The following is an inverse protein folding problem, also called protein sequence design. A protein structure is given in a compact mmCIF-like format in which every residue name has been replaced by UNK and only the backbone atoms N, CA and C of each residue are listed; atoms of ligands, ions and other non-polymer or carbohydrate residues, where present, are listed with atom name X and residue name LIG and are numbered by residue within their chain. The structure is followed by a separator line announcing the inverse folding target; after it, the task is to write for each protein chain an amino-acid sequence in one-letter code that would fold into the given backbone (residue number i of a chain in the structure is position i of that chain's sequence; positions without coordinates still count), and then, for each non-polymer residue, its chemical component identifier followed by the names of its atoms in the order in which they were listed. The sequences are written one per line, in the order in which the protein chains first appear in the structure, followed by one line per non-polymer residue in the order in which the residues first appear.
data_IF_710275362669
#
_entry.id   IF_710275362669
#
_cell.length_a   1.000
_cell.length_b   1.000
_cell.length_c   1.000
_cell.angle_alpha   90.00
_cell.angle_beta   90.00
_cell.angle_gamma   90.00
#
_symmetry.space_group_name_H-M   'P 1'
#
loop_
_entity.id
_entity.type
_entity.pdbx_description
1 polymer ?
#
# COMPACT_ATOMS: atom_id res chain seq x y z
N UNK A 1 13.66 17.37 7.56
CA UNK A 1 14.21 15.55 7.04
C UNK A 1 13.22 15.03 6.14
N UNK A 2 14.05 14.59 4.38
CA UNK A 2 13.86 14.00 3.74
C UNK A 2 13.10 12.63 3.86
N UNK A 3 11.98 12.06 3.19
CA UNK A 3 11.35 10.71 3.20
C UNK A 3 12.72 9.72 3.65
N UNK A 4 13.71 9.50 2.81
CA UNK A 4 14.57 8.69 3.08
C UNK A 4 15.15 8.37 4.46
N UNK A 5 15.74 9.75 4.49
CA UNK A 5 15.92 9.76 6.41
C UNK A 5 15.08 9.31 6.96
N UNK A 6 13.95 9.84 6.59
CA UNK A 6 12.76 9.34 7.71
C UNK A 6 12.43 7.94 8.02
N UNK A 7 12.94 7.12 6.49
CA UNK A 7 12.67 5.72 6.58
C UNK A 7 14.06 5.17 7.07
N UNK A 8 14.79 5.51 7.19
CA UNK A 8 16.13 5.11 7.56
C UNK A 8 15.90 4.85 9.48
N UNK A 9 15.25 6.62 10.01
CA UNK A 9 15.05 6.26 11.50
C UNK A 9 13.92 5.35 12.15
N UNK A 10 12.99 5.28 11.20
CA UNK A 10 12.15 3.99 11.34
C UNK A 10 11.99 2.61 11.11
N UNK A 11 13.63 2.64 10.66
CA UNK A 11 14.07 1.12 10.43
C UNK A 11 13.46 0.62 9.35
N UNK A 12 12.82 1.55 8.40
CA UNK A 12 11.48 0.94 7.28
C UNK A 12 13.24 0.95 5.68
N UNK A 13 12.20 0.03 5.29
CA UNK A 13 13.20 -0.86 3.94
C UNK A 13 12.18 -1.07 2.40
N UNK A 14 12.55 -0.41 1.50
CA UNK A 14 11.11 -1.09 0.51
C UNK A 14 12.27 -1.85 -0.31
N UNK A 15 11.42 -3.05 -0.41
CA UNK A 15 11.65 -3.94 -1.10
C UNK A 15 11.52 -3.58 -2.72
N UNK A 16 12.03 -4.66 -3.67
CA UNK A 16 11.97 -4.78 -4.66
C UNK A 16 10.87 -4.18 -5.13
N UNK A 17 10.78 -3.59 -6.08
CA UNK A 17 9.33 -3.29 -6.83
C UNK A 17 9.03 -4.64 -7.24
N UNK A 18 7.34 -5.19 -7.10
CA UNK A 18 6.65 -6.27 -7.57
C UNK A 18 7.03 -6.40 -8.63
N UNK A 19 7.14 -7.71 -9.49
CA UNK A 19 6.64 -8.10 -10.31
C UNK A 19 5.30 -7.95 -10.96
N UNK A 20 4.49 -8.14 -11.72
CA UNK A 20 3.47 -7.66 -12.59
C UNK A 20 2.80 -9.56 -12.71
N UNK A 21 1.38 -9.61 -12.69
CA UNK A 21 1.23 -10.70 -12.38
C UNK A 21 0.44 -11.28 -13.62
N UNK A 22 0.14 -9.99 -14.53
CA UNK A 22 -0.94 -9.77 -15.52
C UNK A 22 -0.41 -8.87 -16.59
N UNK A 23 -1.26 -8.35 -17.58
CA UNK A 23 -1.18 -7.42 -18.61
C UNK A 23 -1.69 -5.75 -18.26
N UNK A 24 -1.29 -5.73 -17.45
CA UNK A 24 -1.20 -4.34 -16.76
C UNK A 24 0.14 -3.37 -16.12
N UNK A 25 -0.07 -2.15 -15.91
CA UNK A 25 0.82 -0.99 -15.78
C UNK A 25 1.28 -1.30 -14.19
N UNK A 26 1.94 -1.19 -13.60
CA UNK A 26 2.27 -1.37 -12.19
C UNK A 26 1.88 0.22 -11.42
N UNK A 27 1.88 1.35 -12.15
CA UNK A 27 1.29 2.81 -12.00
C UNK A 27 1.21 3.35 -13.68
N UNK A 28 0.21 3.99 -12.74
CA UNK A 28 -0.03 4.99 -14.38
C UNK A 28 -0.09 6.61 -13.96
N UNK A 29 0.41 7.53 -14.71
CA UNK A 29 0.65 8.62 -14.26
C UNK A 29 -1.00 9.50 -15.43
N UNK A 30 -1.65 10.84 -14.82
CA UNK A 30 -2.71 10.82 -15.22
C UNK A 30 -2.52 12.43 -14.97
N UNK A 31 -3.65 13.23 -15.15
CA UNK A 31 -4.05 14.57 -14.90
C UNK A 31 -2.07 15.29 -14.28
N UNK A 32 -1.16 15.28 -15.19
CA UNK A 32 -0.39 15.88 -14.90
C UNK A 32 0.88 15.24 -13.68
N UNK A 33 0.01 15.35 -12.52
CA UNK A 33 0.88 15.08 -11.45
C UNK A 33 0.10 13.70 -10.59
N UNK A 34 -0.58 13.16 -11.13
CA UNK A 34 -1.61 11.55 -10.39
C UNK A 34 -0.72 10.63 -10.77
N UNK A 35 -0.64 9.81 -10.06
CA UNK A 35 0.28 8.22 -10.13
C UNK A 35 -0.65 7.43 -9.51
N UNK A 36 -1.19 6.76 -10.14
CA UNK A 36 -2.24 5.47 -10.14
C UNK A 36 -1.73 4.13 -9.84
N UNK A 37 -1.09 3.75 -8.42
CA UNK A 37 -0.44 2.28 -8.48
C UNK A 37 -1.70 1.53 -8.40
N UNK A 38 -1.18 0.47 -9.51
CA UNK A 38 -2.01 -0.90 -9.33
C UNK A 38 -1.81 -1.75 -8.10
N UNK A 39 -2.63 -2.29 -7.40
CA UNK A 39 -3.06 -3.52 -6.46
C UNK A 39 -1.79 -4.14 -6.49
N UNK A 40 -1.31 -4.27 -4.91
CA UNK A 40 -0.23 -4.74 -4.10
C UNK A 40 -0.54 -5.44 -3.61
N UNK A 41 -0.06 -7.22 -3.47
CA UNK A 41 -0.25 -7.84 -2.42
C UNK A 41 0.85 -7.75 -1.32
N UNK A 42 0.93 -8.52 -0.13
CA UNK A 42 1.85 -8.54 1.18
C UNK A 42 2.74 -9.41 0.78
N UNK A 43 3.32 -9.80 -0.27
CA UNK A 43 4.22 -10.73 -0.49
C UNK A 43 5.70 -10.03 -0.51
N UNK A 44 6.31 -10.09 0.54
CA UNK A 44 7.90 -9.70 0.43
C UNK A 44 8.96 -10.94 0.57
N UNK A 45 9.02 -11.95 1.32
CA UNK A 45 9.59 -12.98 1.36
C UNK A 45 9.22 -13.94 1.71
N UNK A 46 8.33 -14.03 0.93
CA UNK A 46 7.51 -15.64 0.49
C UNK A 46 6.09 -15.57 0.49
N UNK A 47 5.25 -16.52 0.21
CA UNK A 47 3.78 -16.64 0.13
C UNK A 47 2.85 -16.07 1.12
N UNK A 48 2.31 -15.31 1.23
CA UNK A 48 1.16 -15.31 2.46
C UNK A 48 -0.28 -15.52 1.73
N UNK A 49 -1.08 -16.54 2.68
CA UNK A 49 -2.22 -17.13 2.09
C UNK A 49 -3.36 -16.68 3.77
N UNK A 50 -4.26 -16.78 2.90
CA UNK A 50 -5.31 -17.03 4.15
C UNK A 50 -6.48 -15.49 4.26
N UNK A 51 -7.42 -15.89 4.89
CA UNK A 51 -8.65 -15.03 5.57
C UNK A 51 -8.65 -14.70 6.66
N UNK A 52 -9.07 -12.77 6.70
CA UNK A 52 -8.97 -12.13 8.12
C UNK A 52 -10.84 -12.93 8.91
N UNK A 53 -10.37 -13.17 9.95
CA UNK A 53 -11.36 -13.65 10.45
C UNK A 53 -11.43 -15.39 10.80
N UNK A 54 -10.87 -16.18 10.13
CA UNK A 54 -10.30 -17.47 10.34
C UNK A 54 -8.49 -17.45 10.30
N UNK A 55 -7.61 -17.57 9.11
CA UNK A 55 -6.66 -18.49 9.36
C UNK A 55 -5.67 -17.36 9.95
N UNK A 56 -6.20 -15.89 9.86
CA UNK A 56 -5.57 -14.62 10.02
C UNK A 56 -6.02 -13.81 10.88
N UNK A 57 -5.26 -13.20 11.81
CA UNK A 57 -5.76 -12.07 12.86
C UNK A 57 -5.85 -11.16 12.31
N UNK A 58 -6.65 -9.94 13.17
CA UNK A 58 -6.54 -8.48 12.59
C UNK A 58 -5.27 -8.09 12.83
N UNK A 59 -4.62 -8.27 13.30
CA UNK A 59 -2.87 -8.12 13.90
C UNK A 59 -2.10 -8.48 12.94
N UNK A 60 -1.89 -9.43 12.54
CA UNK A 60 -1.37 -10.09 11.34
C UNK A 60 -1.75 -9.54 10.35
N UNK A 61 -3.04 -9.47 9.80
CA UNK A 61 -3.70 -8.60 8.94
C UNK A 61 -2.74 -7.15 8.57
N UNK A 62 -2.93 -6.33 9.61
CA UNK A 62 -2.11 -4.86 9.87
C UNK A 62 -0.47 -5.25 9.34
N UNK A 63 -0.17 -6.29 9.99
CA UNK A 63 0.87 -6.92 9.14
C UNK A 63 1.11 -6.90 7.87
N UNK A 64 0.28 -7.70 7.33
CA UNK A 64 0.55 -7.34 6.06
C UNK A 64 -0.84 -5.77 5.25
N UNK A 65 -1.19 -5.60 5.90
CA UNK A 65 -1.66 -4.54 4.82
C UNK A 65 -0.04 -3.65 4.98
N UNK A 66 0.53 -3.39 6.01
CA UNK A 66 1.71 -2.72 6.00
C UNK A 66 2.64 -3.08 5.06
N UNK A 67 2.73 -3.93 4.55
CA UNK A 67 3.53 -5.26 3.46
C UNK A 67 2.84 -4.77 2.23
N UNK A 68 1.88 -4.94 1.85
CA UNK A 68 1.12 -4.48 0.76
C UNK A 68 1.89 -2.62 0.85
N UNK A 69 1.71 -1.85 1.55
CA UNK A 69 2.27 -0.74 1.50
C UNK A 69 3.62 -0.07 1.01
N UNK A 70 4.82 -0.60 1.22
CA UNK A 70 5.79 -0.76 1.32
C UNK A 70 5.68 -1.49 -0.30
N UNK A 71 5.13 -2.45 -0.71
CA UNK A 71 4.94 -2.81 -1.69
C UNK A 71 4.12 -1.49 -3.09
N UNK A 72 3.42 -1.22 -3.21
CA UNK A 72 2.80 -0.36 -3.25
C UNK A 72 3.95 1.16 -3.68
N UNK A 73 4.83 1.63 -2.38
CA UNK A 73 5.91 2.50 -2.35
C UNK A 73 7.02 2.10 -3.06
N UNK A 74 7.10 1.16 -3.21
CA UNK A 74 8.39 0.37 -4.50
C UNK A 74 8.01 0.86 -5.79
N UNK A 75 6.81 0.26 -6.07
CA UNK A 75 6.33 0.38 -7.81
C UNK A 75 5.66 1.87 -7.66
N UNK A 76 5.56 2.72 -7.08
CA UNK A 76 5.44 3.97 -7.11
C UNK A 76 7.52 5.19 -7.45
N UNK A 77 8.38 5.04 -6.15
CA UNK A 77 9.25 4.66 -6.56
C UNK A 77 9.82 4.13 -7.76
N UNK A 78 9.47 3.00 -8.23
CA UNK A 78 10.25 2.98 -9.45
C UNK A 78 9.56 3.61 -10.54
N UNK A 79 8.35 4.06 -10.47
CA UNK A 79 7.59 4.79 -11.26
C UNK A 79 7.62 5.94 -11.81
N UNK A 80 8.34 7.31 -10.08
CA UNK A 80 8.73 8.53 -10.50
C UNK A 80 10.09 9.03 -10.33
N UNK A 81 11.26 7.31 -10.03
CA UNK A 81 12.43 7.54 -9.58
C UNK A 81 13.01 8.09 -8.04
N UNK A 82 12.06 8.99 -7.68
CA UNK A 82 12.34 9.60 -6.40
C UNK A 82 11.17 9.91 -5.50
N UNK A 83 11.13 9.31 -4.54
CA UNK A 83 9.88 9.44 -3.27
C UNK A 83 9.93 11.11 -2.57
N UNK A 84 11.23 11.61 -2.42
CA UNK A 84 10.78 13.04 -2.40
C UNK A 84 10.18 13.96 -3.53
N UNK A 85 9.59 13.38 -4.75
CA UNK A 85 8.81 14.45 -5.03
C UNK A 85 7.36 14.02 -4.81
N UNK A 86 7.18 13.11 -3.92
CA UNK A 86 5.88 12.69 -3.32
C UNK A 86 4.86 14.04 -2.64
N UNK A 87 3.58 14.61 -3.04
CA UNK A 87 3.18 15.51 -2.17
C UNK A 87 2.20 15.23 -1.16
N UNK A 88 1.74 13.79 -1.40
CA UNK A 88 0.65 13.46 -0.72
C UNK A 88 0.19 12.63 -1.34
N UNK A 89 -0.63 11.55 0.02
CA UNK A 89 -1.19 10.34 -0.20
C UNK A 89 -2.26 10.30 -0.84
N UNK A 90 -3.21 10.19 -1.63
CA UNK A 90 -4.78 10.82 -2.26
C UNK A 90 -6.07 9.91 -1.94
N UNK A 91 -5.52 8.99 -2.11
CA UNK A 91 -6.88 7.78 -2.00
C UNK A 91 -5.74 6.30 -2.16
N UNK A 92 -6.51 5.51 -1.17
CA UNK A 92 -5.99 3.93 -1.17
C UNK A 92 -7.83 3.41 -1.09
N UNK A 93 -7.27 1.85 -1.25
CA UNK A 93 -8.52 1.07 -1.28
C UNK A 93 -7.74 0.07 -0.94
N UNK A 94 -8.12 -0.84 -0.12
CA UNK A 94 -7.16 -1.91 0.63
C UNK A 94 -8.35 -2.67 1.07
N UNK A 95 -8.85 -4.04 -0.05
CA UNK A 95 -9.57 -4.91 -0.15
C UNK A 95 -9.15 -6.15 1.38
N UNK A 96 -9.57 -6.96 1.62
CA UNK A 96 -9.50 -7.62 2.95
C UNK A 96 -10.67 -9.06 2.45
N UNK A 97 -9.44 -9.85 2.30
CA UNK A 97 -9.74 -11.41 1.71
C UNK A 97 -10.77 -11.46 3.28
N UNK A 98 -12.00 -11.99 3.42
CA UNK A 98 -12.70 -11.87 4.65
C UNK A 98 -13.47 -12.98 5.10
N UNK A 99 -13.55 -13.56 5.89
CA UNK A 99 -14.63 -14.63 5.99
C UNK A 99 -16.25 -14.25 6.20
N UNK A 100 -16.82 -14.42 6.42
CA UNK A 100 -18.41 -14.19 6.25
C UNK A 100 -19.13 -13.38 6.94
N UNK A 101 -18.46 -13.43 8.81
CA UNK A 101 -19.21 -12.65 9.54
C UNK A 101 -17.57 -11.69 9.79
N UNK A 102 -16.56 -11.55 9.22
CA UNK A 102 -15.70 -10.43 9.62
C UNK A 102 -15.88 -8.98 9.33
N UNK A 103 -15.73 -8.16 9.83
CA UNK A 103 -16.63 -6.63 9.30
C UNK A 103 -14.86 -5.44 9.94
N UNK A 104 -13.68 -6.14 10.53
CA UNK A 104 -13.17 -5.61 10.66
C UNK A 104 -12.02 -4.65 9.64
N UNK A 105 -12.25 -4.49 8.71
CA UNK A 105 -11.27 -4.06 7.02
C UNK A 105 -10.77 -2.95 7.89
N UNK A 106 -11.39 -1.85 8.35
CA UNK A 106 -11.11 -1.12 8.50
C UNK A 106 -9.55 -0.52 9.70
N UNK A 107 -9.80 -1.62 10.44
CA UNK A 107 -8.80 -2.01 11.72
C UNK A 107 -7.34 -2.36 10.61
N UNK A 108 -7.48 -3.78 9.67
CA UNK A 108 -6.86 -3.99 9.08
C UNK A 108 -5.83 -3.35 8.04
N UNK A 109 -6.76 -2.57 7.63
CA UNK A 109 -6.11 -1.29 6.52
C UNK A 109 -5.37 -0.07 7.57
N UNK A 110 -5.74 0.06 8.84
CA UNK A 110 -4.90 0.95 9.61
C UNK A 110 -3.61 0.64 9.58
N UNK A 111 -2.90 -0.74 9.24
CA UNK A 111 -1.72 -1.20 9.06
C UNK A 111 -0.38 -0.44 7.86
N UNK A 112 -1.29 -0.16 7.01
CA UNK A 112 -0.82 0.60 5.90
C UNK A 112 -0.94 1.71 5.75
N UNK A 113 -2.26 2.65 6.33
CA UNK A 113 -2.47 3.81 6.55
C UNK A 113 -1.30 4.17 7.59
N UNK A 114 -0.96 3.54 8.53
CA UNK A 114 0.32 3.96 9.97
C UNK A 114 1.51 4.11 9.13
N UNK A 115 1.99 3.80 8.15
CA UNK A 115 3.23 3.18 6.96
C UNK A 115 3.27 4.77 6.90
N UNK A 116 2.10 5.64 6.16
CA UNK A 116 2.13 6.64 5.77
C UNK A 116 1.83 7.63 6.46
N UNK A 117 1.43 7.64 7.24
CA UNK A 117 1.08 8.68 8.58
C UNK A 117 2.70 8.62 8.85
N UNK A 118 3.68 7.96 9.35
CA UNK A 118 4.82 7.89 9.69
C UNK A 118 5.44 8.52 9.02
N UNK A 119 5.56 8.23 7.67
CA UNK A 119 6.47 8.73 6.51
C UNK A 119 6.28 10.37 6.32
N UNK A 120 4.97 10.56 6.02
CA UNK A 120 5.00 11.89 5.47
C UNK A 120 3.54 13.14 6.37
N UNK A 121 3.49 12.30 7.96
CA UNK A 121 2.18 13.00 8.54
C UNK A 121 1.42 12.82 8.50
N UNK A 122 0.35 13.72 8.70
CA UNK A 122 -1.47 13.98 8.82
C UNK A 122 -1.79 14.24 7.30
N UNK A 123 -1.24 15.81 7.31
CA UNK A 123 -1.77 16.32 6.16
C UNK A 123 -1.65 16.14 4.85
N UNK A 124 -0.05 15.17 4.79
CA UNK A 124 0.32 14.57 3.32
C UNK A 124 0.18 13.05 3.40
N UNK A 125 0.04 12.50 4.45
CA UNK A 125 0.03 10.82 4.45
C UNK A 125 -0.87 10.37 5.11
N UNK A 126 -2.13 11.36 5.30
CA UNK A 126 -3.67 10.32 5.44
C UNK A 126 -4.37 10.92 4.56
N UNK A 127 -4.75 9.51 3.05
CA UNK A 127 -5.17 9.82 1.96
C UNK A 127 -6.78 9.62 2.62
N UNK A 128 -7.78 9.82 1.66
CA UNK A 128 -9.28 8.91 1.82
C UNK A 128 -9.31 7.36 1.13
N UNK A 129 -9.75 7.09 1.87
CA UNK A 129 -9.98 5.26 2.43
C UNK A 129 -10.94 4.86 1.88
N UNK A 130 -10.96 3.57 1.65
CA UNK A 130 -12.01 2.70 1.64
C UNK A 130 -11.68 1.50 1.92
N UNK A 131 -11.95 0.35 2.99
CA UNK A 131 -11.72 -1.10 3.52
C UNK A 131 -12.57 -1.88 3.36
N UNK A 132 -12.36 -2.51 2.22
CA UNK A 132 -13.63 -3.43 1.78
C UNK A 132 -13.60 -4.83 1.52
N UNK A 133 -14.65 -5.71 2.51
CA UNK A 133 -14.27 -7.45 2.37
C UNK A 133 -14.86 -8.19 0.71
N UNK A 134 -13.69 -8.61 0.94
CA UNK A 134 -13.99 -9.12 -0.42
C UNK A 134 -13.83 -11.37 -0.30
N UNK A 135 -14.37 -12.03 -0.94
CA UNK A 135 -14.80 -13.18 -0.87
C UNK A 135 -13.28 -13.86 -0.97
N UNK A 136 -12.73 -13.40 -2.12
CA UNK A 136 -11.81 -13.89 -2.66
C UNK A 136 -10.46 -13.05 -3.15
N UNK A 137 -9.24 -13.19 -3.12
CA UNK A 137 -8.06 -12.45 -4.11
C UNK A 137 -7.16 -13.30 -4.82
N UNK A 138 -6.68 -12.77 -5.64
CA UNK A 138 -5.90 -13.68 -6.50
C UNK A 138 -4.69 -14.23 -5.72
N UNK A 139 -4.09 -15.38 -6.18
CA UNK A 139 -2.97 -16.20 -4.86
C UNK A 139 -3.63 -16.57 -3.75
N UNK A 140 -4.68 -16.04 -3.51
CA UNK A 140 -5.26 -16.77 -1.71
C UNK A 140 -4.99 -15.81 -0.58
N UNK A 141 -4.08 -14.41 -1.45
CA UNK A 141 -3.85 -13.29 -0.35
C UNK A 141 -4.79 -12.68 0.88
N UNK A 142 -4.16 -12.78 1.53
CA UNK A 142 -5.40 -11.99 3.01
C UNK A 142 -5.46 -10.39 2.37
N UNK A 143 -4.45 -9.58 2.02
CA UNK A 143 -5.01 -8.49 1.90
C UNK A 143 -4.35 -7.60 0.79
N UNK A 144 -4.83 -6.69 -0.17
CA UNK A 144 -4.18 -5.80 -0.92
C UNK A 144 -4.20 -4.43 -1.58
N UNK A 145 -4.18 -4.02 -1.45
CA UNK A 145 -3.95 -2.34 -1.80
C UNK A 145 -3.36 -1.60 -2.79
N UNK A 146 -4.66 -0.90 -3.59
CA UNK A 146 -3.84 -0.07 -4.67
C UNK A 146 -3.88 1.68 -4.08
N UNK A 147 -3.39 2.51 -4.55
CA UNK A 147 -3.30 3.90 -3.98
C UNK A 147 -3.19 4.75 -5.21
N UNK A 148 -2.89 6.11 -4.88
CA UNK A 148 -3.27 7.21 -5.87
C UNK A 148 -2.35 8.19 -4.97
N UNK A 149 -1.48 8.95 -5.78
CA UNK A 149 -0.70 9.63 -4.84
C UNK A 149 -0.70 10.83 -6.08
N UNK A 150 -0.08 12.25 -5.01
CA UNK A 150 -0.13 13.42 -5.83
C UNK A 150 1.66 13.74 -6.01
N UNK A 151 2.30 13.59 -7.01
CA UNK A 151 3.42 13.99 -7.31
C UNK A 151 4.26 14.97 -7.52
N UNK A 152 5.26 15.99 -7.39
CA UNK A 152 5.37 17.13 -7.98
C UNK A 152 5.78 16.54 -9.84
N UNK A 153 5.64 17.13 -10.61
CA UNK A 153 5.90 17.15 -11.47
C UNK A 153 7.49 17.89 -11.83
N UNK A 154 7.70 18.72 -11.31
CA UNK A 154 9.24 19.15 -11.66
C UNK A 154 10.00 18.66 -10.98
N UNK A 155 11.13 18.47 -11.84
CA UNK A 155 12.51 17.72 -11.35
C UNK A 155 12.53 18.58 -10.10
N UNK A 156 13.52 18.05 -9.10
CA UNK A 156 14.05 18.92 -8.03
C UNK A 156 15.48 19.56 -8.23
#
# INVERSE_FOLDING_TARGET
MDIYEKMKELGVELPAAPAKWGLYSSCKKFGGNLFYVSGCGPVIDGPVMGRLGKEVTVEQGQVYARACMLNVLAALEKAVGDLRRVKSAVKITTFVQSADDFHEQPAVANGGTQLLLELWGEEAGLPSRSAIGVNALPGNIPVETEALFEVDTVSP
#
